data_IF_035730969833
#
_entry.id   IF_035730969833
#
_cell.length_a   1.000
_cell.length_b   1.000
_cell.length_c   1.000
_cell.angle_alpha   90.00
_cell.angle_beta   90.00
_cell.angle_gamma   90.00
#
_symmetry.space_group_name_H-M   'P 1'
#
loop_
_entity.id
_entity.type
_entity.pdbx_description
1 polymer ?
#
# COMPACT_ATOMS: atom_id res chain seq x y z
N UNK A 1 -0.84 -1.04 -57.39
CA UNK A 1 -1.72 -1.81 -57.76
C UNK A 1 -1.64 -2.64 -56.41
N UNK A 2 -2.49 -2.58 -56.12
CA UNK A 2 -2.77 -3.39 -54.53
C UNK A 2 -2.71 -4.73 -54.26
N UNK A 3 -1.94 -5.26 -54.19
CA UNK A 3 -1.82 -7.27 -54.15
C UNK A 3 -2.90 -7.91 -53.43
N UNK A 4 -3.87 -7.90 -53.87
CA UNK A 4 -5.09 -8.96 -53.17
C UNK A 4 -4.92 -10.05 -52.48
N UNK A 5 -3.43 -11.03 -53.24
CA UNK A 5 -3.46 -11.82 -51.83
C UNK A 5 -2.61 -11.34 -50.79
N UNK A 6 -1.97 -10.79 -50.73
CA UNK A 6 -1.42 -10.32 -49.30
C UNK A 6 -2.15 -9.64 -48.92
N UNK A 7 -3.17 -8.39 -49.15
CA UNK A 7 -4.09 -8.05 -48.40
C UNK A 7 -5.00 -9.24 -47.81
N UNK A 8 -5.33 -10.18 -48.79
CA UNK A 8 -6.13 -10.73 -47.32
C UNK A 8 -5.38 -11.74 -46.49
N UNK A 9 -4.39 -12.17 -47.10
CA UNK A 9 -3.35 -12.65 -46.13
C UNK A 9 -2.87 -11.73 -44.73
N UNK A 10 -2.99 -10.54 -44.79
CA UNK A 10 -2.80 -9.49 -43.86
C UNK A 10 -4.54 -9.79 -43.29
N UNK A 11 -5.64 -9.20 -44.08
CA UNK A 11 -7.10 -9.62 -43.32
C UNK A 11 -7.33 -10.91 -42.36
N UNK A 12 -6.61 -12.21 -43.27
CA UNK A 12 -6.80 -13.44 -42.11
C UNK A 12 -5.82 -13.11 -41.56
N UNK A 13 -4.89 -12.93 -41.20
CA UNK A 13 -4.02 -12.61 -39.62
C UNK A 13 -4.63 -12.29 -38.60
N UNK A 14 -4.73 -10.72 -39.27
CA UNK A 14 -5.55 -9.53 -37.63
C UNK A 14 -7.46 -10.50 -37.28
N UNK A 15 -7.83 -10.78 -37.92
CA UNK A 15 -9.05 -11.75 -37.81
C UNK A 15 -8.52 -13.03 -36.77
N UNK A 16 -7.56 -13.65 -37.12
CA UNK A 16 -6.87 -14.47 -35.97
C UNK A 16 -6.82 -13.92 -34.84
N UNK A 17 -5.66 -12.81 -35.03
CA UNK A 17 -5.62 -12.23 -33.53
C UNK A 17 -6.55 -11.95 -32.50
N UNK A 18 -7.48 -10.85 -33.21
CA UNK A 18 -8.72 -10.79 -32.73
C UNK A 18 -9.55 -11.76 -32.04
N UNK A 19 -9.56 -12.98 -32.81
CA UNK A 19 -10.02 -14.22 -32.27
C UNK A 19 -9.60 -14.50 -31.43
N UNK A 20 -8.26 -14.74 -31.12
CA UNK A 20 -7.58 -15.15 -30.05
C UNK A 20 -7.64 -14.05 -28.91
N UNK A 21 -8.00 -12.94 -29.22
CA UNK A 21 -7.80 -12.12 -27.81
C UNK A 21 -9.33 -12.28 -27.46
N UNK A 22 -10.48 -12.69 -28.10
CA UNK A 22 -11.44 -12.63 -27.91
C UNK A 22 -11.96 -13.74 -26.85
N UNK A 23 -11.24 -15.11 -27.53
CA UNK A 23 -11.39 -16.06 -26.48
C UNK A 23 -10.32 -16.57 -25.65
N UNK A 24 -8.80 -15.64 -25.07
CA UNK A 24 -8.32 -15.23 -24.24
C UNK A 24 -9.30 -14.84 -22.89
N UNK A 25 -10.11 -13.74 -23.51
CA UNK A 25 -11.31 -12.80 -22.81
C UNK A 25 -12.47 -13.72 -22.30
N UNK A 26 -12.49 -14.75 -22.90
CA UNK A 26 -13.73 -15.34 -22.69
C UNK A 26 -13.16 -16.81 -21.88
N UNK A 27 -11.87 -17.27 -21.79
CA UNK A 27 -11.12 -18.28 -20.71
C UNK A 27 -10.82 -17.65 -19.22
N UNK A 28 -10.68 -16.18 -19.58
CA UNK A 28 -10.46 -15.50 -18.19
C UNK A 28 -8.96 -15.73 -18.23
N UNK A 29 -7.96 -15.65 -19.09
CA UNK A 29 -6.53 -15.61 -19.09
C UNK A 29 -6.31 -14.44 -19.56
N UNK A 30 -7.10 -13.37 -19.70
CA UNK A 30 -7.37 -11.77 -19.44
C UNK A 30 -7.74 -11.35 -18.40
N UNK A 31 -7.24 -10.13 -17.60
CA UNK A 31 -8.38 -9.30 -16.95
C UNK A 31 -8.29 -7.49 -17.59
N UNK A 32 -9.34 -7.23 -17.83
CA UNK A 32 -9.45 -5.58 -18.03
C UNK A 32 -8.87 -5.05 -17.04
N UNK A 33 -7.58 -4.00 -17.72
CA UNK A 33 -6.93 -2.87 -16.94
C UNK A 33 -7.63 -2.20 -15.86
N UNK A 34 -8.47 -1.40 -16.76
CA UNK A 34 -9.29 -0.58 -15.73
C UNK A 34 -10.33 -1.43 -14.91
N UNK A 35 -10.67 -2.65 -14.86
CA UNK A 35 -11.34 -3.32 -13.69
C UNK A 35 -10.25 -3.94 -12.80
N UNK A 36 -9.27 -4.35 -13.21
CA UNK A 36 -7.88 -4.76 -12.54
C UNK A 36 -7.82 -3.09 -11.00
N UNK A 37 -7.69 -2.07 -12.23
CA UNK A 37 -7.17 -0.61 -11.64
C UNK A 37 -8.54 -0.38 -10.83
N UNK A 38 -9.86 -0.34 -10.82
CA UNK A 38 -11.00 0.03 -9.88
C UNK A 38 -11.04 -0.43 -9.12
N UNK A 39 -11.13 -2.26 -9.05
CA UNK A 39 -10.58 -3.13 -8.17
C UNK A 39 -9.78 -2.58 -6.72
N UNK A 40 -8.76 -2.84 -7.24
CA UNK A 40 -7.35 -2.26 -6.40
C UNK A 40 -7.79 -1.13 -5.48
N UNK A 41 -7.98 0.01 -6.56
CA UNK A 41 -8.23 1.68 -5.90
C UNK A 41 -9.59 1.25 -4.78
N UNK A 42 -10.44 0.49 -5.05
CA UNK A 42 -11.89 0.74 -4.50
C UNK A 42 -11.38 0.24 -3.14
N UNK A 43 -10.37 -1.23 -2.99
CA UNK A 43 -9.78 -2.07 -1.95
C UNK A 43 -9.15 -0.96 -1.05
N UNK A 44 -8.32 -0.37 -1.47
CA UNK A 44 -7.42 0.54 -1.06
C UNK A 44 -8.24 1.67 -0.15
N UNK A 45 -9.07 2.04 -1.06
CA UNK A 45 -9.60 3.16 -0.77
C UNK A 45 -10.80 2.60 0.63
N UNK A 46 -11.60 2.08 0.77
CA UNK A 46 -12.22 1.24 1.42
C UNK A 46 -11.22 0.43 3.10
N UNK A 47 -10.53 0.43 2.74
CA UNK A 47 -8.96 0.22 3.79
C UNK A 47 -9.13 1.55 4.26
N UNK A 48 -8.41 2.48 3.88
CA UNK A 48 -7.87 3.07 4.40
C UNK A 48 -9.36 3.67 5.30
N UNK A 49 -10.74 4.32 4.72
CA UNK A 49 -11.79 4.70 5.65
C UNK A 49 -11.65 3.72 6.82
N UNK A 50 -11.68 2.40 6.35
CA UNK A 50 -12.23 1.82 7.55
C UNK A 50 -11.01 1.52 8.78
N UNK A 51 -9.58 2.07 8.57
CA UNK A 51 -8.55 2.03 9.37
C UNK A 51 -9.27 3.41 10.50
N UNK A 52 -9.14 4.72 9.42
CA UNK A 52 -9.09 5.75 9.76
C UNK A 52 -10.18 5.68 10.97
N UNK A 53 -11.40 5.18 10.75
CA UNK A 53 -13.24 5.29 11.52
C UNK A 53 -12.72 4.66 12.90
N UNK A 54 -11.42 3.67 13.30
CA UNK A 54 -10.85 3.38 14.18
C UNK A 54 -11.06 3.80 15.31
N UNK A 55 -10.31 5.29 15.24
CA UNK A 55 -10.22 6.41 16.39
C UNK A 55 -11.62 7.05 16.71
N UNK A 56 -12.49 7.45 16.07
CA UNK A 56 -13.56 8.11 16.25
C UNK A 56 -14.71 6.67 16.93
N UNK A 57 -14.61 5.36 16.77
CA UNK A 57 -15.42 4.07 17.46
C UNK A 57 -14.93 4.03 18.50
N UNK A 58 -13.60 4.35 18.75
CA UNK A 58 -12.83 4.34 20.34
C UNK A 58 -13.12 5.11 21.06
N UNK A 59 -13.24 6.38 20.59
CA UNK A 59 -13.80 7.58 21.09
C UNK A 59 -15.37 7.57 21.90
N UNK A 60 -16.16 6.86 20.73
CA UNK A 60 -17.74 6.56 21.13
C UNK A 60 -17.57 5.36 22.37
N UNK A 61 -16.43 4.67 22.20
CA UNK A 61 -16.84 3.68 23.22
C UNK A 61 -16.05 3.41 24.64
N UNK A 62 -15.09 4.40 24.54
CA UNK A 62 -14.67 4.87 25.71
C UNK A 62 -14.86 5.80 26.28
N UNK A 63 -14.91 6.81 25.58
CA UNK A 63 -15.27 8.09 26.10
C UNK A 63 -13.78 9.27 25.97
N UNK A 64 -13.08 9.22 25.07
CA UNK A 64 -11.83 9.53 24.92
C UNK A 64 -11.97 10.99 24.70
N UNK A 65 -11.04 11.51 25.56
CA UNK A 65 -10.73 13.14 25.56
C UNK A 65 -10.45 13.39 24.31
N UNK A 66 -10.59 14.73 23.30
CA UNK A 66 -10.42 15.41 22.89
C UNK A 66 -8.75 15.23 22.22
N UNK A 67 -8.20 15.48 22.99
CA UNK A 67 -6.24 15.19 23.06
C UNK A 67 -6.10 13.68 22.89
N UNK A 68 -6.76 13.02 23.43
CA UNK A 68 -6.43 11.69 23.18
C UNK A 68 -6.60 10.94 22.24
N UNK A 69 -7.95 11.94 21.66
CA UNK A 69 -8.40 11.51 19.76
C UNK A 69 -7.48 11.80 19.10
N UNK A 70 -7.16 13.15 19.19
CA UNK A 70 -5.80 13.87 18.31
C UNK A 70 -4.41 12.84 18.15
N UNK A 71 -4.33 12.58 19.42
CA UNK A 71 -2.84 12.13 19.31
C UNK A 71 -3.34 10.56 18.97
N UNK A 72 -3.75 9.51 19.13
CA UNK A 72 -4.47 8.03 18.60
C UNK A 72 -4.26 8.41 16.95
N UNK A 73 -5.29 9.26 16.34
CA UNK A 73 -5.85 9.64 14.85
C UNK A 73 -4.12 10.32 14.10
N UNK A 74 -3.44 10.98 15.09
CA UNK A 74 -2.18 11.20 13.80
C UNK A 74 -1.31 10.26 14.39
N UNK A 75 -1.46 9.46 15.34
CA UNK A 75 -0.41 7.75 14.72
C UNK A 75 -0.85 6.99 13.88
N UNK A 76 -2.12 6.56 14.02
CA UNK A 76 -3.40 5.84 12.85
C UNK A 76 -2.59 6.21 11.56
N UNK A 77 -2.75 8.05 11.40
CA UNK A 77 -2.27 8.88 9.97
C UNK A 77 -0.91 8.38 9.63
N UNK A 78 -0.11 8.97 10.70
CA UNK A 78 1.26 8.53 10.48
C UNK A 78 1.89 6.53 10.04
N UNK A 79 1.35 5.99 10.59
CA UNK A 79 1.17 4.35 10.04
C UNK A 79 0.55 4.28 8.70
N UNK A 80 -0.47 4.90 8.32
CA UNK A 80 -0.92 4.83 7.20
C UNK A 80 0.01 5.53 5.94
N UNK A 81 0.53 6.49 6.22
CA UNK A 81 1.70 7.20 5.94
C UNK A 81 2.69 6.69 5.38
N UNK A 82 3.40 6.17 6.13
CA UNK A 82 4.36 4.98 6.76
C UNK A 82 4.59 4.05 5.53
N UNK A 83 3.37 3.45 5.85
CA UNK A 83 3.12 2.07 4.20
C UNK A 83 2.83 2.58 3.04
N UNK A 84 2.15 4.38 2.95
CA UNK A 84 2.16 4.73 1.21
C UNK A 84 3.53 4.71 0.79
N UNK A 85 4.45 5.51 1.68
CA UNK A 85 5.94 5.56 1.64
C UNK A 85 6.75 4.49 1.19
N UNK A 86 6.19 3.35 2.12
CA UNK A 86 7.16 2.23 1.36
C UNK A 86 6.07 0.75 1.90
N UNK A 87 5.43 0.18 0.71
CA UNK A 87 4.13 -0.60 0.88
C UNK A 87 5.03 -1.80 1.27
N UNK A 88 6.11 -2.11 0.92
CA UNK A 88 7.02 -3.56 1.68
C UNK A 88 7.39 -3.58 2.54
N UNK A 89 7.31 -2.35 2.81
CA UNK A 89 7.91 -2.06 4.68
C UNK A 89 7.38 -3.17 5.84
N UNK A 90 7.98 -4.31 6.48
CA UNK A 90 7.49 -4.37 7.53
C UNK A 90 6.67 -3.96 8.35
N UNK A 91 5.75 -4.38 8.86
CA UNK A 91 4.60 -3.23 10.08
C UNK A 91 6.14 -3.49 11.39
N UNK A 92 6.09 -2.33 11.69
CA UNK A 92 7.16 -2.15 13.03
C UNK A 92 8.33 -1.75 12.88
N UNK A 93 9.15 -1.67 11.83
CA UNK A 93 10.20 -0.95 11.48
C UNK A 93 10.53 -0.12 11.80
N UNK A 94 9.86 0.92 11.90
CA UNK A 94 10.30 2.29 12.98
C UNK A 94 10.10 2.08 14.51
N UNK A 95 9.75 0.87 14.86
CA UNK A 95 9.75 0.87 16.39
C UNK A 95 11.07 0.67 17.53
N UNK A 96 12.17 0.64 16.73
CA UNK A 96 14.04 0.40 17.26
C UNK A 96 14.55 1.24 16.67
N UNK A 97 14.27 2.35 16.29
CA UNK A 97 15.55 3.57 15.87
C UNK A 97 15.64 4.37 17.79
N UNK A 98 15.42 3.64 18.69
CA UNK A 98 15.69 3.98 20.07
C UNK A 98 17.55 4.95 19.88
N UNK A 99 17.46 5.93 20.10
CA UNK A 99 18.30 6.84 20.01
C UNK A 99 19.63 6.10 21.03
N UNK A 100 20.57 5.39 20.06
CA UNK A 100 21.74 4.62 20.50
C UNK A 100 22.80 5.73 20.77
N UNK A 101 22.40 6.76 20.80
CA UNK A 101 23.17 8.44 20.71
C UNK A 101 23.31 8.94 22.06
N UNK A 102 22.41 8.31 22.97
CA UNK A 102 22.59 9.49 24.41
C UNK A 102 22.68 8.21 25.66
N UNK A 103 23.97 7.63 25.94
CA UNK A 103 24.25 7.34 27.48
C UNK A 103 25.28 7.95 27.50
N UNK A 104 25.71 8.92 27.92
CA UNK A 104 26.60 9.60 29.38
C UNK A 104 27.61 8.27 29.37
N UNK A 105 28.63 7.49 28.98
CA UNK A 105 28.96 6.55 29.64
C UNK A 105 30.02 7.54 31.16
N UNK A 106 29.40 6.54 32.20
CA UNK A 106 29.75 6.72 33.41
C UNK A 106 31.34 6.55 33.76
N UNK A 107 32.08 7.32 33.49
CA UNK A 107 33.45 7.62 34.01
C UNK A 107 33.70 7.16 35.54
N UNK A 108 34.23 6.17 35.78
CA UNK A 108 34.70 5.50 36.69
C UNK A 108 35.07 6.31 37.82
N UNK A 109 34.40 6.30 38.86
CA UNK A 109 35.20 7.27 40.15
C UNK A 109 35.94 6.65 40.78
N UNK A 110 37.32 6.90 40.64
CA UNK A 110 38.80 6.04 41.38
C UNK A 110 39.19 6.95 42.31
N UNK A 111 38.98 7.17 43.29
CA UNK A 111 39.07 7.77 44.29
C UNK A 111 40.55 6.93 44.51
N UNK A 112 41.95 7.62 44.65
CA UNK A 112 42.89 7.00 45.32
C UNK A 112 42.63 6.65 46.62
N UNK A 113 42.92 5.92 47.32
CA UNK A 113 43.54 5.47 48.45
C UNK A 113 44.37 5.75 49.19
N UNK A 114 45.09 6.93 49.99
CA UNK A 114 46.26 7.15 50.90
C UNK A 114 45.65 8.43 51.64
#
# INVERSE_FOLDING_TARGET
MLDLTKERARESKERADNMAIKNAKLRGELLAADEVLFGWSHIQTNTRLGVLAIVPRLSQEFGLTPDQEAVLDAEVRRALTGLADDPLRPLGADGDEGDERSSPAAETSTLPVD
#
